data_IF_009956640524
#
_entry.id   IF_009956640524
#
_cell.length_a   1.000
_cell.length_b   1.000
_cell.length_c   1.000
_cell.angle_alpha   90.00
_cell.angle_beta   90.00
_cell.angle_gamma   90.00
#
_symmetry.space_group_name_H-M   'P 1'
#
loop_
_entity.id
_entity.type
_entity.pdbx_description
1 polymer ?
#
# COMPACT_ATOMS: atom_id res chain seq x y z
N UNK A 1 -14.46 1.56 30.54
CA UNK A 1 -14.24 0.27 30.98
C UNK A 1 -13.23 -0.14 29.33
N UNK A 2 -12.06 0.09 29.24
CA UNK A 2 -11.03 -0.48 27.93
C UNK A 2 -10.82 -1.99 28.48
N UNK A 3 -11.51 -2.69 27.45
CA UNK A 3 -11.61 -4.07 27.65
C UNK A 3 -9.79 -3.82 27.32
N UNK A 4 -8.64 -4.53 28.02
CA UNK A 4 -7.66 -4.90 27.55
C UNK A 4 -7.54 -6.27 26.89
N UNK A 5 -7.71 -6.38 25.96
CA UNK A 5 -7.89 -8.06 25.61
C UNK A 5 -6.46 -8.13 25.37
N UNK A 6 -5.90 -8.44 26.93
CA UNK A 6 -4.91 -9.79 26.43
C UNK A 6 -5.31 -11.03 25.82
N UNK A 7 -4.94 -10.83 24.29
CA UNK A 7 -4.64 -12.33 23.87
C UNK A 7 -3.51 -12.70 24.50
N UNK A 8 -4.17 -14.13 24.88
CA UNK A 8 -2.81 -14.68 25.26
C UNK A 8 -2.23 -15.21 24.15
N UNK A 9 -1.11 -14.57 24.55
CA UNK A 9 0.03 -14.77 22.91
C UNK A 9 0.16 -16.45 23.43
N UNK A 10 -0.67 -17.18 22.39
CA UNK A 10 0.00 -18.67 22.04
C UNK A 10 1.48 -18.43 21.78
N UNK A 11 2.68 -19.12 23.49
CA UNK A 11 3.95 -18.90 22.90
C UNK A 11 4.42 -19.97 21.70
N UNK A 12 3.33 -20.85 21.11
CA UNK A 12 3.30 -21.54 19.99
C UNK A 12 3.96 -20.53 18.54
N UNK A 13 2.76 -19.73 18.57
CA UNK A 13 2.46 -18.60 17.20
C UNK A 13 3.73 -17.65 17.35
N UNK A 14 4.68 -17.42 18.53
CA UNK A 14 5.62 -16.68 18.75
C UNK A 14 7.15 -17.30 18.40
N UNK A 15 6.78 -18.80 18.79
CA UNK A 15 8.11 -19.64 18.09
C UNK A 15 7.50 -20.28 16.43
N UNK A 16 6.54 -19.92 16.04
CA UNK A 16 6.21 -20.22 14.54
C UNK A 16 6.62 -18.65 13.49
N UNK A 17 6.82 -17.76 14.21
CA UNK A 17 7.04 -16.65 13.60
C UNK A 17 9.06 -16.78 13.84
N UNK A 18 9.25 -16.59 14.54
CA UNK A 18 10.65 -17.15 14.88
C UNK A 18 11.21 -18.14 13.93
N UNK A 19 10.86 -19.31 13.76
CA UNK A 19 10.92 -20.39 12.70
C UNK A 19 10.84 -19.76 11.19
N UNK A 20 10.13 -19.07 10.94
CA UNK A 20 9.97 -17.92 9.82
C UNK A 20 10.84 -17.13 9.53
N UNK A 21 10.90 -16.22 10.51
CA UNK A 21 12.24 -15.32 10.16
C UNK A 21 13.80 -16.21 10.26
N UNK A 22 13.78 -16.99 10.75
CA UNK A 22 15.13 -17.77 10.72
C UNK A 22 15.28 -18.47 9.54
N UNK A 23 13.82 -18.98 9.00
CA UNK A 23 13.93 -19.58 7.44
C UNK A 23 14.21 -19.25 6.51
N UNK A 24 13.52 -17.50 6.81
CA UNK A 24 13.73 -16.19 5.12
C UNK A 24 15.27 -15.76 5.73
N UNK A 25 16.05 -15.21 6.45
CA UNK A 25 17.24 -15.31 6.67
C UNK A 25 18.05 -16.25 6.38
N UNK A 26 17.98 -17.24 6.64
CA UNK A 26 18.63 -18.83 5.77
C UNK A 26 18.59 -18.87 4.25
N UNK A 27 17.83 -18.08 4.05
CA UNK A 27 16.92 -18.37 2.18
C UNK A 27 18.13 -16.88 1.95
N UNK A 28 18.22 -15.66 2.52
CA UNK A 28 18.57 -14.74 1.98
C UNK A 28 20.57 -15.00 1.95
N UNK A 29 21.02 -15.20 3.33
CA UNK A 29 22.08 -16.06 3.69
C UNK A 29 22.73 -16.97 2.88
N UNK A 30 21.94 -18.24 2.34
CA UNK A 30 22.25 -18.97 1.71
C UNK A 30 22.33 -18.39 -0.49
N UNK A 31 21.48 -17.32 -0.28
CA UNK A 31 21.57 -16.60 -1.76
C UNK A 31 22.94 -16.12 -1.52
N UNK A 32 23.61 -15.11 -0.67
CA UNK A 32 24.91 -14.85 -0.60
C UNK A 32 25.86 -15.78 -0.54
N UNK A 33 25.58 -16.54 -0.13
CA UNK A 33 27.07 -17.72 0.04
C UNK A 33 27.17 -18.84 -1.37
N UNK A 34 25.81 -18.74 -2.02
CA UNK A 34 26.45 -19.51 -3.22
C UNK A 34 26.40 -18.45 -4.16
N UNK A 35 26.66 -17.44 -4.06
CA UNK A 35 26.78 -16.55 -5.38
C UNK A 35 27.77 -17.03 -6.78
N UNK A 36 28.65 -17.84 -7.05
CA UNK A 36 28.95 -18.34 -7.68
C UNK A 36 28.50 -19.55 -8.61
N UNK A 37 27.31 -19.85 -8.30
CA UNK A 37 26.58 -21.02 -8.37
C UNK A 37 25.50 -20.34 -9.92
N UNK A 38 24.99 -21.15 -10.40
CA UNK A 38 23.80 -21.00 -11.53
C UNK A 38 22.99 -20.24 -10.98
N UNK A 39 22.34 -18.94 -11.39
CA UNK A 39 21.23 -17.92 -11.07
C UNK A 39 20.05 -19.09 -10.52
N UNK A 40 19.53 -19.99 -11.80
CA UNK A 40 18.42 -20.74 -11.18
C UNK A 40 18.16 -21.89 -10.65
N UNK A 41 19.54 -22.27 -10.21
CA UNK A 41 19.34 -22.95 -8.73
C UNK A 41 19.25 -22.39 -7.37
N UNK A 42 19.79 -21.09 -7.30
CA UNK A 42 19.58 -20.22 -6.61
C UNK A 42 18.12 -19.55 -6.33
N UNK A 43 17.68 -19.35 -7.06
CA UNK A 43 16.16 -18.39 -7.20
C UNK A 43 15.22 -19.59 -6.98
N UNK A 44 15.32 -20.77 -7.41
CA UNK A 44 14.59 -22.28 -6.80
C UNK A 44 14.28 -22.38 -5.30
N UNK A 45 15.63 -22.34 -4.91
CA UNK A 45 15.89 -22.77 -3.80
C UNK A 45 15.10 -21.33 -2.50
N UNK A 46 15.31 -19.95 -2.68
CA UNK A 46 15.21 -19.39 -2.44
C UNK A 46 13.43 -19.17 -2.36
N UNK A 47 12.75 -19.46 -3.69
CA UNK A 47 11.34 -19.52 -4.03
C UNK A 47 10.90 -20.63 -2.88
N UNK A 48 11.26 -21.92 -2.78
CA UNK A 48 11.00 -22.85 -2.33
C UNK A 48 10.74 -22.80 -0.48
N UNK A 49 12.16 -21.61 -0.17
CA UNK A 49 11.86 -21.51 0.82
C UNK A 49 11.12 -20.36 1.32
N UNK A 50 11.03 -19.23 0.66
CA UNK A 50 9.79 -18.21 0.77
C UNK A 50 8.47 -19.46 1.06
N UNK A 51 8.33 -20.00 0.21
CA UNK A 51 6.68 -21.01 0.50
C UNK A 51 6.95 -21.29 1.50
N UNK A 52 7.74 -22.24 1.87
CA UNK A 52 7.65 -22.96 2.95
C UNK A 52 7.68 -21.71 4.53
N UNK A 53 8.20 -20.83 4.19
CA UNK A 53 8.11 -19.84 5.27
C UNK A 53 6.33 -18.93 5.39
N UNK A 54 6.02 -18.86 3.90
CA UNK A 54 4.54 -18.27 3.67
C UNK A 54 3.45 -19.67 4.55
N UNK A 55 4.33 -20.98 4.08
CA UNK A 55 2.88 -21.68 5.09
C UNK A 55 2.75 -22.08 6.28
N UNK A 56 3.89 -21.63 6.87
CA UNK A 56 4.41 -21.88 8.21
C UNK A 56 3.68 -20.69 8.87
N UNK A 57 3.94 -19.16 8.40
CA UNK A 57 2.88 -17.79 8.57
C UNK A 57 1.42 -18.23 8.70
N UNK A 58 0.99 -18.89 7.61
CA UNK A 58 -0.57 -19.04 7.77
C UNK A 58 -0.82 -20.04 8.17
N UNK A 59 0.06 -20.61 9.06
CA UNK A 59 -0.99 -21.53 10.39
C UNK A 59 -0.85 -21.28 11.71
N UNK A 60 -0.28 -19.69 11.49
CA UNK A 60 -0.50 -18.77 12.58
C UNK A 60 -1.67 -18.18 13.04
N UNK A 61 -2.25 -18.29 14.06
CA UNK A 61 -3.10 -17.57 14.55
C UNK A 61 -3.59 -16.48 13.93
N UNK A 62 -2.70 -15.33 13.47
CA UNK A 62 -3.08 -13.69 12.97
C UNK A 62 -2.90 -14.37 11.58
N UNK A 63 -2.19 -15.36 11.09
CA UNK A 63 -2.22 -15.71 9.09
C UNK A 63 -3.43 -16.02 9.31
N UNK A 64 -4.20 -16.98 9.94
CA UNK A 64 -5.32 -17.74 10.08
C UNK A 64 -6.75 -16.34 9.49
N UNK A 65 -6.24 -15.32 10.81
CA UNK A 65 -6.84 -14.34 10.86
C UNK A 65 -7.30 -13.70 9.23
N UNK A 66 -6.14 -13.03 9.28
CA UNK A 66 -5.74 -12.81 7.94
C UNK A 66 -6.07 -13.61 6.67
N UNK A 67 -6.34 -14.76 6.27
CA UNK A 67 -6.77 -15.48 5.08
C UNK A 67 -8.11 -15.09 5.38
N UNK A 68 -9.10 -15.29 6.42
CA UNK A 68 -10.24 -15.57 6.58
C UNK A 68 -10.54 -14.05 6.38
N UNK A 69 -10.03 -13.02 6.69
CA UNK A 69 -10.20 -11.38 6.42
C UNK A 69 -10.00 -11.42 4.66
N UNK A 70 -9.09 -11.68 4.47
CA UNK A 70 -8.76 -11.58 2.70
C UNK A 70 -9.69 -12.44 1.81
N UNK A 71 -10.72 -13.84 2.46
CA UNK A 71 -12.13 -14.04 1.87
C UNK A 71 -12.67 -12.89 2.28
N UNK A 72 -13.31 -12.50 3.20
CA UNK A 72 -14.51 -11.57 3.62
C UNK A 72 -14.14 -10.25 2.26
N UNK A 73 -12.94 -9.88 2.42
CA UNK A 73 -12.42 -8.54 1.63
C UNK A 73 -12.94 -9.03 0.31
N UNK A 74 -12.44 -10.09 -0.11
CA UNK A 74 -13.01 -11.07 -1.74
C UNK A 74 -14.20 -10.74 -1.89
N UNK A 75 -15.30 -10.62 -0.85
CA UNK A 75 -17.15 -11.26 -1.10
C UNK A 75 -17.51 -9.67 -0.90
N UNK A 76 -16.96 -8.51 0.06
CA UNK A 76 -16.74 -6.97 -0.11
C UNK A 76 -16.76 -6.39 -1.67
N UNK A 77 -15.49 -6.77 -1.89
CA UNK A 77 -15.22 -6.12 -3.88
C UNK A 77 -15.89 -6.39 -4.35
N UNK A 78 -16.81 -7.81 -4.38
CA UNK A 78 -17.55 -7.83 -5.47
C UNK A 78 -18.82 -6.80 -5.16
N UNK A 79 -18.77 -6.59 -3.88
CA UNK A 79 -20.46 -5.42 -3.58
C UNK A 79 -19.85 -3.95 -4.35
N UNK A 80 -18.92 -3.99 -4.59
CA UNK A 80 -18.51 -2.65 -5.67
C UNK A 80 -18.88 -2.47 -6.71
N UNK A 81 -19.56 -1.28 -7.18
CA UNK A 81 -20.01 -1.06 -8.23
C UNK A 81 -19.25 -0.80 -8.74
N UNK A 82 -18.39 -1.58 -9.96
CA UNK A 82 -17.65 -0.60 -10.83
C UNK A 82 -18.03 0.09 -11.75
N UNK A 83 -18.14 2.17 -11.88
CA UNK A 83 -18.70 2.94 -12.05
C UNK A 83 -18.96 2.90 -13.55
N UNK A 84 -19.46 3.11 -14.37
CA UNK A 84 -20.21 2.76 -16.11
C UNK A 84 -19.19 3.99 -16.20
N UNK A 85 -18.44 3.89 -17.72
CA UNK A 85 -17.89 5.28 -18.37
C UNK A 85 -18.45 6.21 -18.26
N UNK A 86 -19.61 6.77 -18.37
CA UNK A 86 -20.75 7.66 -18.47
C UNK A 86 -20.58 7.92 -16.85
N UNK A 87 -20.76 7.24 -15.61
CA UNK A 87 -20.78 8.16 -14.47
C UNK A 87 -18.69 8.54 -13.92
N UNK A 88 -17.99 7.95 -14.75
CA UNK A 88 -17.13 8.41 -14.58
C UNK A 88 -16.53 9.88 -15.08
N UNK A 89 -17.48 9.92 -16.09
CA UNK A 89 -16.92 10.74 -16.99
C UNK A 89 -17.75 11.95 -15.92
N UNK A 90 -19.20 11.98 -16.38
CA UNK A 90 -19.98 13.07 -15.36
C UNK A 90 -19.32 13.42 -13.69
N UNK A 91 -18.34 12.49 -13.02
CA UNK A 91 -17.77 12.86 -11.56
C UNK A 91 -16.34 13.51 -12.53
N UNK A 92 -15.88 13.40 -13.35
CA UNK A 92 -14.75 14.25 -13.79
C UNK A 92 -14.93 14.93 -14.03
N UNK A 93 -15.97 15.44 -15.26
CA UNK A 93 -16.75 16.37 -15.68
C UNK A 93 -16.91 18.25 -14.43
N UNK A 94 -17.93 17.22 -13.27
CA UNK A 94 -17.94 17.67 -12.24
C UNK A 94 -16.57 18.67 -11.53
N UNK A 95 -15.71 18.10 -11.05
CA UNK A 95 -14.00 18.00 -10.91
C UNK A 95 -13.59 18.91 -11.17
N UNK A 96 -13.70 18.54 -12.83
CA UNK A 96 -12.94 19.82 -13.56
C UNK A 96 -13.58 20.93 -14.14
N UNK A 97 -14.57 21.34 -13.73
CA UNK A 97 -15.38 22.55 -13.70
C UNK A 97 -15.15 23.05 -12.33
N UNK A 98 -15.25 22.40 -11.19
CA UNK A 98 -14.56 23.18 -9.50
C UNK A 98 -13.33 23.27 -10.31
N UNK A 99 -12.33 22.65 -10.10
CA UNK A 99 -10.97 22.90 -10.47
C UNK A 99 -10.61 24.21 -11.56
N UNK A 100 -11.58 24.10 -12.42
CA UNK A 100 -11.39 25.41 -13.61
C UNK A 100 -11.85 26.87 -12.72
N UNK A 101 -12.82 27.08 -11.91
CA UNK A 101 -13.96 27.69 -11.27
C UNK A 101 -12.40 28.24 -10.38
N UNK A 102 -11.76 27.64 -9.71
CA UNK A 102 -10.80 27.77 -8.63
C UNK A 102 -9.26 28.38 -9.41
N UNK A 103 -8.72 27.79 -10.31
CA UNK A 103 -7.83 28.44 -10.93
C UNK A 103 -8.32 29.74 -11.81
N UNK A 104 -9.62 30.08 -12.48
CA UNK A 104 -9.85 31.14 -12.83
C UNK A 104 -9.44 32.62 -11.48
N UNK A 105 -10.08 32.01 -10.15
CA UNK A 105 -10.57 32.79 -9.33
C UNK A 105 -9.20 33.51 -8.79
N UNK A 106 -7.75 32.42 -8.65
CA UNK A 106 -6.53 32.48 -7.82
C UNK A 106 -5.62 33.35 -9.41
N UNK A 107 -6.12 32.73 -10.82
CA UNK A 107 -5.48 33.48 -11.81
C UNK A 107 -5.82 35.33 -11.73
N UNK A 108 -6.95 35.47 -11.55
CA UNK A 108 -7.44 36.78 -11.40
C UNK A 108 -6.88 37.42 -10.24
N UNK A 109 -7.22 37.25 -9.10
CA UNK A 109 -6.72 37.54 -7.47
C UNK A 109 -5.71 37.86 -8.05
N UNK A 110 -3.94 36.91 -8.21
CA UNK A 110 -2.98 37.08 -8.54
C UNK A 110 -2.83 38.26 -9.44
N UNK A 111 -3.37 38.43 -10.50
CA UNK A 111 -2.93 39.16 -11.46
C UNK A 111 -3.34 40.95 -11.23
N UNK A 112 -4.47 40.55 -10.21
CA UNK A 112 -4.92 41.62 -9.71
C UNK A 112 -3.40 42.16 -8.65
N UNK A 113 -3.25 41.69 -7.77
CA UNK A 113 -2.21 41.88 -6.84
C UNK A 113 -1.23 42.26 -7.46
N UNK A 114 -0.40 40.94 -8.57
CA UNK A 114 0.71 42.02 -9.69
C UNK A 114 0.58 43.43 -10.01
N UNK A 115 -0.55 44.01 -10.69
CA UNK A 115 -0.41 45.22 -11.15
C UNK A 115 -0.57 45.69 -10.09
N UNK A 116 -1.48 45.99 -8.58
CA UNK A 116 -1.41 46.81 -7.55
C UNK A 116 -0.22 46.91 -7.03
N UNK A 117 0.88 45.74 -6.96
CA UNK A 117 1.92 45.81 -6.03
C UNK A 117 3.03 46.56 -7.46
N UNK A 118 2.67 46.24 -8.59
CA UNK A 118 3.83 46.89 -9.48
C UNK A 118 3.31 48.42 -9.89
N UNK A 119 2.22 48.80 -9.70
CA UNK A 119 1.88 49.94 -9.13
C UNK A 119 2.46 51.05 -8.12
N UNK A 120 2.54 50.30 -7.02
CA UNK A 120 2.71 50.59 -5.40
C UNK A 120 4.17 50.58 -5.53
N UNK A 121 4.83 50.11 -6.21
CA UNK A 121 6.17 49.99 -6.09
C UNK A 121 6.95 50.81 -7.32
N UNK A 122 6.64 51.58 -7.75
CA UNK A 122 7.06 52.35 -8.74
C UNK A 122 7.76 51.30 -10.29
N UNK A 123 7.25 49.89 -10.20
CA UNK A 123 8.41 48.98 -10.98
C UNK A 123 7.35 48.74 -12.14
N UNK A 124 7.14 50.22 -13.20
CA UNK A 124 6.79 49.59 -14.15
C UNK A 124 7.24 48.75 -15.28
N UNK A 125 6.69 47.61 -15.16
CA UNK A 125 7.31 47.11 -16.33
C UNK A 125 6.12 47.06 -17.81
#
# INVERSE_FOLDING_TARGET
MSTNVETPSSAMDSVKWLVAIALLAGAVVGNYMYADQSVLLRAISVVVAVAAGLGIASQTEKGRTFLAFAKEARIEVRKVVWPTRQETTHTTFIVMVATAIMALILWGLDGILFRAVGFLTGLEI
#
